data_IF_703967969037
#
_entry.id   IF_703967969037
#
_cell.length_a   1.000
_cell.length_b   1.000
_cell.length_c   1.000
_cell.angle_alpha   90.00
_cell.angle_beta   90.00
_cell.angle_gamma   90.00
#
_symmetry.space_group_name_H-M   'P 1'
#
loop_
_entity.id
_entity.type
_entity.pdbx_description
1 polymer ?
#
# COMPACT_ATOMS: atom_id res chain seq x y z
N UNK A 1 -0.26 7.30 26.75
CA UNK A 1 0.27 6.02 25.43
C UNK A 1 1.55 5.81 25.99
N UNK A 2 1.65 4.75 25.52
CA UNK A 2 3.47 4.14 25.13
C UNK A 2 4.36 3.73 24.30
N UNK A 3 5.25 3.28 23.95
CA UNK A 3 5.95 3.37 22.59
C UNK A 3 6.78 1.63 22.70
N UNK A 4 6.60 0.85 21.55
CA UNK A 4 7.79 -0.42 21.92
C UNK A 4 8.19 -0.33 20.25
N UNK A 5 9.63 -0.58 20.67
CA UNK A 5 10.42 -1.17 19.61
C UNK A 5 11.45 -1.91 19.40
N UNK A 6 12.41 -2.54 18.32
CA UNK A 6 13.39 -3.89 18.65
C UNK A 6 14.06 -3.54 19.78
N UNK A 7 14.38 -2.20 20.57
CA UNK A 7 15.60 -1.99 21.50
C UNK A 7 14.99 -1.74 23.02
N UNK A 8 13.45 -2.03 22.84
CA UNK A 8 12.85 -2.48 24.12
C UNK A 8 12.85 -2.78 24.89
N UNK A 9 13.41 -3.34 26.11
CA UNK A 9 13.44 -4.33 27.00
C UNK A 9 12.21 -5.36 27.19
N UNK A 10 13.02 -6.91 27.45
CA UNK A 10 11.76 -7.29 27.33
C UNK A 10 10.56 -7.05 28.67
N UNK A 11 11.27 -6.92 30.14
CA UNK A 11 10.60 -6.61 31.20
C UNK A 11 9.83 -5.18 30.70
N UNK A 12 10.61 -4.32 30.02
CA UNK A 12 9.87 -2.62 30.07
C UNK A 12 8.67 -3.34 28.84
N UNK A 13 8.78 -3.86 27.65
CA UNK A 13 7.68 -4.50 26.71
C UNK A 13 6.17 -5.03 28.06
N UNK A 14 6.55 -6.06 28.64
CA UNK A 14 5.87 -6.93 28.96
C UNK A 14 4.75 -6.07 29.99
N UNK A 15 5.59 -5.17 30.72
CA UNK A 15 5.03 -4.07 31.88
C UNK A 15 4.38 -2.93 31.19
N UNK A 16 4.82 -2.32 30.11
CA UNK A 16 3.63 -2.05 29.00
C UNK A 16 2.78 -2.13 28.33
N UNK A 17 2.59 -3.81 27.71
CA UNK A 17 1.78 -4.28 27.42
C UNK A 17 0.88 -5.13 28.20
N UNK A 18 0.86 -5.00 29.79
CA UNK A 18 0.22 -5.33 30.85
C UNK A 18 -0.65 -3.85 31.54
N UNK A 19 -0.25 -3.06 31.56
CA UNK A 19 -0.85 -1.77 31.90
C UNK A 19 -1.65 -1.30 30.66
N UNK A 20 -1.41 -1.91 29.59
CA UNK A 20 -2.53 -1.42 27.70
C UNK A 20 -3.83 -2.45 28.76
N UNK A 21 -3.20 -3.43 28.32
CA UNK A 21 -4.91 -4.53 29.04
C UNK A 21 -5.65 -4.56 30.49
N UNK A 22 -4.84 -3.69 31.16
CA UNK A 22 -4.91 -3.05 32.51
C UNK A 22 -5.92 -1.95 32.53
N UNK A 23 -6.01 -1.30 31.10
CA UNK A 23 -7.15 -0.11 31.02
C UNK A 23 -5.82 1.37 31.44
N UNK A 24 -4.24 1.14 32.13
CA UNK A 24 -3.97 2.40 32.78
C UNK A 24 -3.28 3.10 31.09
N UNK A 25 -3.20 2.61 30.17
CA UNK A 25 -3.02 3.01 28.95
C UNK A 25 -3.68 2.88 27.45
N UNK A 26 -4.14 3.83 27.19
CA UNK A 26 -5.30 4.19 25.69
C UNK A 26 -4.62 3.46 24.79
N UNK A 27 -3.26 4.01 24.57
CA UNK A 27 -2.39 3.99 23.19
C UNK A 27 -0.82 2.94 23.68
N UNK A 28 -0.77 1.81 22.64
CA UNK A 28 0.77 1.72 22.32
C UNK A 28 1.13 1.79 20.91
N UNK A 29 2.06 2.54 20.69
CA UNK A 29 3.01 2.71 19.24
C UNK A 29 3.88 1.86 19.32
N UNK A 30 3.87 1.08 18.19
CA UNK A 30 5.08 0.14 18.02
C UNK A 30 5.74 0.45 16.41
N UNK A 31 7.29 -0.33 16.59
CA UNK A 31 8.05 -0.30 15.10
C UNK A 31 8.84 -1.45 14.81
N UNK A 32 7.89 -2.53 13.59
CA UNK A 32 8.28 -3.49 13.25
C UNK A 32 8.19 -4.71 14.62
N UNK A 33 7.65 -4.44 15.78
CA UNK A 33 7.23 -5.58 16.85
C UNK A 33 5.70 -6.17 16.89
N UNK A 34 5.01 -6.97 17.86
CA UNK A 34 3.80 -6.95 17.98
C UNK A 34 3.38 -7.61 16.45
N UNK A 35 3.62 -7.92 15.40
CA UNK A 35 3.67 -8.10 14.57
C UNK A 35 3.20 -9.62 14.40
N UNK A 36 3.63 -10.40 15.45
CA UNK A 36 3.93 -11.59 16.36
C UNK A 36 3.69 -12.32 17.43
N UNK A 37 2.69 -12.82 17.73
CA UNK A 37 3.27 -13.35 19.66
C UNK A 37 2.33 -12.61 20.51
N UNK A 38 1.63 -11.85 19.76
CA UNK A 38 0.63 -10.58 20.75
C UNK A 38 -0.95 -10.46 19.96
N UNK A 39 -1.67 -10.39 20.22
CA UNK A 39 -3.00 -10.39 20.20
C UNK A 39 -3.42 -9.28 21.70
N UNK A 40 -4.92 -8.59 20.95
CA UNK A 40 -5.19 -8.22 22.47
C UNK A 40 -7.05 -8.15 22.09
N UNK A 41 -7.86 -8.49 23.46
CA UNK A 41 -9.15 -8.65 23.54
C UNK A 41 -9.20 -7.25 23.19
N UNK A 42 -9.01 -6.22 24.30
CA UNK A 42 -9.16 -4.95 24.87
C UNK A 42 -8.87 -4.16 23.38
N UNK A 43 -7.88 -4.27 22.22
CA UNK A 43 -7.36 -3.07 21.73
C UNK A 43 -8.64 -3.35 20.72
N UNK A 44 -9.75 -2.07 20.17
CA UNK A 44 -10.43 -1.71 19.10
C UNK A 44 -10.41 -0.94 17.78
N UNK A 45 -9.31 -0.49 18.13
CA UNK A 45 -8.66 0.85 17.15
C UNK A 45 -7.12 0.09 16.87
N UNK A 46 -7.10 0.03 15.59
CA UNK A 46 -5.67 -0.46 14.79
C UNK A 46 -5.34 1.29 13.69
N UNK A 47 -4.14 1.37 14.75
CA UNK A 47 -3.90 2.83 13.15
C UNK A 47 -2.83 2.21 12.57
N UNK A 48 -2.93 1.80 10.95
CA UNK A 48 -1.86 1.86 10.31
C UNK A 48 -0.99 2.98 9.67
N UNK A 49 -0.21 2.79 10.51
CA UNK A 49 1.01 4.15 9.85
C UNK A 49 2.21 3.72 9.24
N UNK A 50 1.64 2.41 8.58
CA UNK A 50 3.03 2.06 7.52
C UNK A 50 2.37 1.40 6.40
N UNK A 51 2.88 1.44 5.45
CA UNK A 51 2.84 0.52 4.37
C UNK A 51 3.26 -1.15 4.67
N UNK A 52 2.39 -1.77 4.41
CA UNK A 52 2.68 -3.45 4.32
C UNK A 52 3.26 -3.91 3.00
N UNK A 53 4.46 -3.99 3.38
CA UNK A 53 5.19 -4.99 1.82
C UNK A 53 4.17 -6.29 1.10
N UNK A 54 3.70 -7.14 2.18
CA UNK A 54 2.82 -8.51 1.23
C UNK A 54 1.30 -8.42 2.33
N UNK A 55 0.46 -9.16 1.83
CA UNK A 55 -0.96 -9.30 2.16
C UNK A 55 -1.10 -9.82 3.38
N UNK A 56 0.09 -10.90 3.66
CA UNK A 56 -0.02 -11.62 4.92
C UNK A 56 0.40 -10.42 6.25
N UNK A 57 1.93 -9.68 5.69
CA UNK A 57 2.12 -8.42 7.08
C UNK A 57 0.73 -7.83 7.05
N UNK A 58 0.36 -7.17 5.95
CA UNK A 58 -1.36 -6.69 6.41
C UNK A 58 -2.14 -7.16 7.16
N UNK A 59 -2.78 -8.32 7.45
CA UNK A 59 -3.76 -9.18 7.55
C UNK A 59 -3.36 -9.50 9.18
N UNK A 60 -2.08 -9.68 9.32
CA UNK A 60 -1.36 -10.30 10.49
C UNK A 60 -1.23 -9.08 11.45
N UNK A 61 -0.81 -7.94 10.74
CA UNK A 61 -0.22 -6.35 11.87
C UNK A 61 -2.12 -5.81 12.10
N UNK A 62 -3.36 -5.78 11.82
CA UNK A 62 -4.54 -6.00 11.73
C UNK A 62 -5.18 -6.80 12.68
N UNK A 63 -4.93 -8.01 12.49
CA UNK A 63 -5.43 -9.05 13.41
C UNK A 63 -5.42 -9.45 14.88
N UNK A 64 -4.36 -8.75 14.77
CA UNK A 64 -3.93 -8.71 16.43
C UNK A 64 -5.13 -7.53 17.08
N UNK A 65 -5.53 -6.52 16.42
CA UNK A 65 -6.78 -6.13 17.19
C UNK A 65 -7.97 -6.35 16.94
N UNK A 66 -8.23 -7.89 16.13
CA UNK A 66 -9.60 -8.28 15.72
C UNK A 66 -10.12 -9.48 16.43
N UNK A 67 -9.61 -9.91 17.79
CA UNK A 67 -9.71 -10.72 18.57
C UNK A 67 -10.50 -10.52 19.27
N UNK A 68 -12.08 -11.47 19.64
CA UNK A 68 -13.22 -10.91 20.02
C UNK A 68 -13.08 -11.01 21.76
N UNK A 69 -12.39 -12.10 22.32
CA UNK A 69 -12.02 -12.05 24.05
C UNK A 69 -13.42 -12.76 24.29
N UNK A 70 -14.27 -13.64 23.47
CA UNK A 70 -15.70 -13.94 23.98
C UNK A 70 -16.87 -12.81 23.71
N UNK A 71 -16.10 -11.51 23.50
CA UNK A 71 -17.18 -10.43 23.18
C UNK A 71 -18.26 -10.98 21.25
N UNK A 72 -18.67 -11.36 21.28
CA UNK A 72 -19.35 -11.41 19.52
C UNK A 72 -19.96 -9.47 19.44
N UNK A 73 -19.96 -8.91 20.37
CA UNK A 73 -20.27 -7.15 20.02
C UNK A 73 -19.19 -6.54 19.28
N UNK A 74 -18.05 -6.83 19.86
CA UNK A 74 -17.21 -6.16 19.79
C UNK A 74 -16.90 -5.70 18.16
N UNK A 75 -16.29 -4.53 18.02
CA UNK A 75 -15.96 -4.13 16.57
C UNK A 75 -14.29 -3.44 16.54
N UNK A 76 -14.26 -3.29 15.64
CA UNK A 76 -12.42 -2.85 15.41
C UNK A 76 -12.79 -1.80 14.55
N UNK A 77 -11.72 -0.73 14.75
CA UNK A 77 -11.68 0.19 13.52
C UNK A 77 -10.29 0.31 13.21
N UNK A 78 -10.35 -0.09 12.06
CA UNK A 78 -8.66 0.19 11.43
C UNK A 78 -9.19 1.92 10.80
N UNK A 79 -7.61 2.41 10.98
CA UNK A 79 -7.36 3.85 10.31
C UNK A 79 -6.00 3.67 9.87
N UNK A 80 -6.50 3.53 8.20
CA UNK A 80 -5.42 3.34 7.57
C UNK A 80 -5.28 4.76 7.03
N UNK A 81 -3.44 4.86 7.12
CA UNK A 81 -2.98 6.17 7.03
C UNK A 81 -2.31 5.81 5.33
N UNK A 82 -1.60 4.76 5.25
CA UNK A 82 -0.67 4.07 4.04
C UNK A 82 -1.67 3.73 2.78
N UNK A 83 -2.92 3.74 2.88
CA UNK A 83 -3.35 3.46 1.95
C UNK A 83 -3.12 1.64 1.40
N UNK A 84 -2.90 0.87 2.60
CA UNK A 84 -3.05 -0.71 2.31
C UNK A 84 -3.85 -1.06 1.81
N UNK A 85 -5.04 -0.87 2.08
CA UNK A 85 -6.34 -1.55 2.01
C UNK A 85 -6.69 -1.11 0.34
N UNK A 86 -5.78 -0.47 -0.48
CA UNK A 86 -5.95 -0.14 -1.77
C UNK A 86 -5.28 -0.95 -2.49
N UNK A 87 -4.35 -1.84 -1.64
CA UNK A 87 -3.04 -2.06 -2.52
C UNK A 87 -3.27 -4.00 -1.81
N UNK A 88 -4.12 -4.40 -1.13
CA UNK A 88 -4.55 -5.63 -0.61
C UNK A 88 -5.70 -6.21 -0.59
N UNK A 89 -6.66 -4.85 -0.51
CA UNK A 89 -8.59 -5.25 -0.71
C UNK A 89 -8.29 -5.35 0.90
N UNK A 90 -9.74 -5.24 0.97
CA UNK A 90 -10.35 -4.80 2.51
C UNK A 90 -9.59 -6.01 3.29
N UNK A 91 -9.77 -5.94 5.04
CA UNK A 91 -9.34 -6.74 5.59
C UNK A 91 -10.45 -7.69 6.08
N UNK A 92 -11.23 -7.64 5.80
CA UNK A 92 -12.62 -8.20 6.29
C UNK A 92 -12.77 -9.12 4.63
N UNK A 93 -12.42 -9.36 3.48
CA UNK A 93 -12.61 -9.70 2.89
C UNK A 93 -12.25 -11.32 2.39
N UNK A 94 -13.27 -11.98 2.01
CA UNK A 94 -13.18 -13.38 2.12
C UNK A 94 -12.21 -13.89 1.10
N UNK A 95 -11.49 -15.13 1.16
CA UNK A 95 -10.49 -15.25 0.94
C UNK A 95 -10.16 -16.60 0.25
N UNK A 96 -9.79 -17.30 -0.96
CA UNK A 96 -9.63 -19.00 -0.84
C UNK A 96 -7.91 -18.76 -0.69
N UNK A 97 -7.41 -19.64 0.47
CA UNK A 97 -6.39 -19.99 -0.07
C UNK A 97 -5.58 -21.31 -0.35
N UNK A 98 -4.74 -21.58 -1.08
CA UNK A 98 -4.09 -22.37 -1.50
C UNK A 98 -2.53 -22.73 -0.73
N UNK A 99 -2.49 -24.15 -0.38
CA UNK A 99 -1.38 -24.29 0.02
C UNK A 99 -0.24 -24.43 -0.94
N UNK A 100 -0.49 -25.21 -2.34
CA UNK A 100 0.55 -25.15 -3.33
C UNK A 100 0.81 -24.13 -3.78
N UNK A 101 -0.44 -23.30 -3.98
CA UNK A 101 -0.07 -22.62 -4.70
C UNK A 101 0.14 -20.82 -4.59
N UNK A 102 -0.29 -21.41 -3.03
CA UNK A 102 -0.39 -19.43 -2.34
C UNK A 102 -1.47 -18.51 -2.66
N UNK A 103 -0.90 -17.37 -2.49
CA UNK A 103 -1.98 -16.53 -2.48
C UNK A 103 -1.25 -15.77 -4.09
N UNK A 104 -2.64 -15.69 -4.78
CA UNK A 104 -2.36 -14.90 -5.76
C UNK A 104 -2.15 -13.62 -5.85
N UNK A 105 -0.84 -12.80 -6.10
CA UNK A 105 -0.96 -11.75 -5.97
C UNK A 105 -1.92 -10.82 -7.40
N UNK A 106 -2.69 -9.86 -6.59
CA UNK A 106 -3.76 -9.26 -7.82
C UNK A 106 -3.26 -8.10 -8.41
N UNK A 107 -2.90 -8.31 -9.79
CA UNK A 107 -2.60 -7.42 -10.54
C UNK A 107 -3.26 -5.58 -10.16
N UNK A 108 -2.82 -4.61 -10.31
CA UNK A 108 -2.95 -3.30 -9.94
C UNK A 108 -4.70 -3.19 -10.81
N UNK A 109 -4.69 -3.67 -12.00
CA UNK A 109 -5.97 -4.15 -13.02
C UNK A 109 -7.25 -4.75 -11.87
N UNK A 110 -6.72 -5.73 -11.08
CA UNK A 110 -7.95 -6.97 -10.46
C UNK A 110 -8.16 -6.36 -8.92
N UNK A 111 -7.69 -5.07 -8.83
CA UNK A 111 -8.20 -4.54 -7.53
C UNK A 111 -9.43 -4.41 -7.38
N UNK A 112 -10.02 -4.27 -6.52
CA UNK A 112 -11.20 -3.64 -6.57
C UNK A 112 -10.99 -2.23 -5.81
N UNK A 113 -11.99 -1.35 -7.06
CA UNK A 113 -11.61 0.33 -6.64
C UNK A 113 -12.29 0.34 -5.05
N UNK A 114 -12.27 1.12 -4.68
CA UNK A 114 -12.20 1.61 -3.17
C UNK A 114 -12.39 2.99 -3.35
N UNK A 115 -13.45 3.23 -2.27
CA UNK A 115 -13.81 5.17 -2.04
C UNK A 115 -14.00 5.34 -0.90
N UNK A 116 -13.54 6.73 -0.56
CA UNK A 116 -13.59 7.14 0.65
C UNK A 116 -14.53 8.07 0.97
N UNK A 117 -15.21 8.51 1.89
CA UNK A 117 -16.12 9.24 2.45
C UNK A 117 -15.34 10.12 2.74
N UNK A 118 -15.98 11.79 2.15
CA UNK A 118 -14.95 13.21 2.29
C UNK A 118 -15.65 13.72 3.29
N UNK A 119 -16.63 13.06 4.12
CA UNK A 119 -17.74 13.66 5.36
C UNK A 119 -16.72 13.11 6.76
N UNK A 120 -16.24 11.59 6.48
CA UNK A 120 -16.27 10.79 7.62
C UNK A 120 -15.44 9.89 7.97
N UNK A 121 -14.83 9.98 6.63
CA UNK A 121 -13.27 8.81 6.30
C UNK A 121 -14.15 7.47 5.84
N UNK A 122 -15.06 6.72 6.03
CA UNK A 122 -15.90 5.69 5.85
C UNK A 122 -15.10 4.81 4.34
N UNK A 123 -14.33 3.93 4.48
CA UNK A 123 -13.65 3.40 3.46
C UNK A 123 -15.36 2.47 2.89
N UNK A 124 -15.56 2.43 1.91
CA UNK A 124 -16.65 1.15 1.25
C UNK A 124 -15.89 1.03 -0.69
N UNK A 125 -16.57 0.08 -0.95
CA UNK A 125 -16.40 -1.11 -2.43
C UNK A 125 -16.98 0.32 -2.96
N UNK A 126 -16.36 0.62 -4.36
CA UNK A 126 -16.80 1.56 -5.37
C UNK A 126 -18.06 0.52 -5.84
N UNK A 127 -18.11 -0.39 -6.28
CA UNK A 127 -19.19 -1.32 -6.96
C UNK A 127 -20.21 -1.25 -6.24
N UNK A 128 -20.21 -1.49 -4.93
CA UNK A 128 -21.46 -1.24 -4.05
C UNK A 128 -21.66 0.20 -3.49
N UNK A 129 -20.63 1.18 -3.00
CA UNK A 129 -20.94 2.29 -2.32
C UNK A 129 -22.71 3.01 -2.56
N UNK A 130 -23.52 2.68 -3.54
CA UNK A 130 -24.72 3.26 -3.30
C UNK A 130 -24.60 4.75 -4.00
N UNK A 131 -25.78 6.00 -3.71
CA UNK A 131 -25.60 6.94 -3.58
C UNK A 131 -24.83 8.08 -2.99
N UNK A 132 -25.11 6.97 -1.61
CA UNK A 132 -24.66 8.23 -0.53
C UNK A 132 -23.56 6.90 1.01
N UNK A 133 -22.97 7.76 1.40
CA UNK A 133 -21.96 6.98 2.67
C UNK A 133 -23.03 6.16 3.30
N UNK A 134 -22.54 4.60 3.68
CA UNK A 134 -23.25 3.86 4.36
C UNK A 134 -23.16 4.30 5.74
N UNK A 135 -21.63 4.97 6.29
CA UNK A 135 -21.79 5.38 7.61
C UNK A 135 -22.64 6.83 7.91
N UNK A 136 -22.86 7.71 7.25
CA UNK A 136 -23.01 9.27 7.26
C UNK A 136 -24.03 9.59 6.99
N UNK A 137 -24.41 8.68 5.85
CA UNK A 137 -25.76 9.39 4.52
C UNK A 137 -25.35 10.74 3.85
N UNK A 138 -23.94 11.50 3.81
CA UNK A 138 -23.14 12.16 3.12
C UNK A 138 -23.86 11.65 1.53
N UNK A 139 -24.06 12.52 0.29
CA UNK A 139 -23.92 12.24 -0.68
C UNK A 139 -22.50 12.37 -0.80
N UNK A 140 -22.34 11.14 -2.31
CA UNK A 140 -20.86 11.11 -2.83
C UNK A 140 -21.07 12.24 -3.83
N UNK A 141 -20.11 12.86 -3.87
CA UNK A 141 -19.54 13.77 -4.74
C UNK A 141 -20.40 13.36 -6.10
N UNK A 142 -20.43 14.55 -7.09
CA UNK A 142 -21.08 13.77 -8.50
C UNK A 142 -19.41 13.60 -8.80
N UNK A 143 -19.35 12.87 -9.67
CA UNK A 143 -18.28 12.47 -10.70
C UNK A 143 -17.92 13.28 -11.62
N UNK A 144 -17.03 14.15 -12.02
CA UNK A 144 -16.55 14.97 -12.88
C UNK A 144 -16.30 14.28 -14.00
N UNK A 145 -17.48 14.26 -15.34
CA UNK A 145 -17.52 13.30 -16.18
C UNK A 145 -16.28 14.53 -17.20
N UNK A 146 -15.20 13.30 -16.96
CA UNK A 146 -13.76 13.34 -17.94
C UNK A 146 -14.27 13.20 -19.14
N UNK A 147 -14.00 14.13 -20.16
CA UNK A 147 -14.37 13.52 -21.51
C UNK A 147 -13.12 12.24 -21.89
N UNK A 148 -13.63 11.72 -22.48
CA UNK A 148 -12.29 10.74 -22.56
C UNK A 148 -12.35 10.64 -24.34
N UNK A 149 -11.51 11.80 -24.91
CA UNK A 149 -10.94 12.04 -26.15
C UNK A 149 -10.42 10.62 -26.68
N UNK A 150 -10.82 9.62 -27.23
CA UNK A 150 -9.95 8.28 -28.15
C UNK A 150 -9.49 8.87 -28.87
N UNK A 151 -8.15 9.24 -28.82
CA UNK A 151 -6.93 9.67 -29.82
C UNK A 151 -6.72 8.24 -30.39
N UNK A 152 -6.38 8.25 -32.08
CA UNK A 152 -5.85 6.98 -32.27
C UNK A 152 -4.45 7.06 -31.75
N UNK A 153 -4.19 5.85 -31.59
CA UNK A 153 -3.09 5.26 -30.88
C UNK A 153 -1.96 5.85 -32.15
N UNK A 154 -1.23 6.30 -31.48
CA UNK A 154 -0.21 7.25 -32.92
C UNK A 154 0.80 5.72 -32.67
N UNK A 155 1.14 4.84 -33.57
CA UNK A 155 2.47 3.93 -33.61
C UNK A 155 3.87 4.93 -33.05
N UNK A 156 4.17 5.00 -31.60
CA UNK A 156 5.55 5.36 -31.41
C UNK A 156 6.26 4.53 -32.76
N UNK A 157 6.38 4.60 -33.86
CA UNK A 157 7.32 4.08 -34.50
C UNK A 157 8.66 4.53 -34.46
N UNK A 158 9.72 4.09 -34.17
CA UNK A 158 11.36 4.61 -33.61
C UNK A 158 11.30 5.20 -34.53
N UNK A 159 11.43 6.64 -34.83
CA UNK A 159 12.13 7.34 -36.06
C UNK A 159 13.27 7.00 -36.21
N UNK A 160 14.08 6.61 -35.17
CA UNK A 160 15.47 6.23 -35.27
C UNK A 160 15.55 4.57 -35.93
N UNK A 161 16.93 4.79 -36.79
CA UNK A 161 17.10 3.36 -36.88
C UNK A 161 17.67 2.64 -35.58
N UNK A 162 18.03 1.23 -35.87
CA UNK A 162 18.73 0.81 -34.80
C UNK A 162 20.25 1.15 -34.85
N UNK A 163 20.79 1.85 -36.07
CA UNK A 163 22.42 2.51 -36.17
C UNK A 163 22.53 3.67 -35.16
N UNK A 164 21.57 4.36 -35.55
CA UNK A 164 21.33 5.75 -34.78
C UNK A 164 21.14 5.70 -33.51
N UNK A 165 20.63 4.90 -33.04
CA UNK A 165 20.01 4.03 -31.57
C UNK A 165 21.86 3.52 -30.81
N UNK A 166 22.65 3.25 -31.71
CA UNK A 166 24.11 2.31 -31.21
C UNK A 166 24.49 3.30 -31.05
N UNK A 167 24.58 4.57 -31.85
CA UNK A 167 25.72 5.46 -32.14
C UNK A 167 25.41 6.58 -31.06
N UNK A 168 24.22 6.90 -30.62
CA UNK A 168 23.78 8.08 -29.39
C UNK A 168 24.13 7.08 -28.10
N UNK A 169 24.13 6.00 -28.18
CA UNK A 169 24.35 5.10 -27.00
C UNK A 169 25.88 5.02 -26.73
N UNK A 170 26.70 4.76 -27.87
CA UNK A 170 28.31 5.15 -27.85
C UNK A 170 28.99 6.86 -27.43
N UNK A 171 27.89 7.60 -28.02
CA UNK A 171 27.89 8.99 -27.79
C UNK A 171 28.04 9.11 -26.03
N UNK A 172 26.50 8.87 -26.07
CA UNK A 172 26.50 8.90 -24.20
C UNK A 172 27.07 8.26 -23.14
N UNK A 173 27.53 7.15 -23.20
CA UNK A 173 28.75 6.53 -22.73
C UNK A 173 29.99 7.12 -22.69
N UNK A 174 30.45 7.49 -23.75
CA UNK A 174 31.66 8.75 -23.61
C UNK A 174 31.35 9.95 -23.01
N UNK A 175 30.43 10.73 -23.26
CA UNK A 175 30.30 11.47 -22.18
C UNK A 175 30.11 11.51 -20.80
N UNK A 176 29.88 10.36 -20.17
CA UNK A 176 29.55 9.70 -19.28
C UNK A 176 30.88 9.22 -18.77
N UNK A 177 32.12 8.90 -19.27
CA UNK A 177 33.15 8.58 -19.11
C UNK A 177 33.69 9.78 -18.89
N UNK A 178 33.71 10.99 -19.49
CA UNK A 178 34.46 12.57 -19.52
C UNK A 178 34.17 13.44 -18.35
N UNK A 179 32.79 12.86 -18.28
CA UNK A 179 32.58 13.90 -17.29
C UNK A 179 32.53 12.92 -15.66
N UNK A 180 32.72 12.15 -15.46
CA UNK A 180 32.59 10.74 -14.25
C UNK A 180 30.96 10.60 -14.14
N UNK A 181 29.92 10.71 -14.85
CA UNK A 181 28.87 10.48 -14.40
C UNK A 181 28.35 9.39 -14.40
N UNK A 182 27.14 9.18 -13.70
CA UNK A 182 26.77 7.48 -13.46
C UNK A 182 26.28 7.36 -14.33
N UNK A 183 25.95 5.65 -14.27
CA UNK A 183 25.58 4.93 -15.59
C UNK A 183 24.22 5.10 -15.78
N UNK A 184 23.32 5.43 -15.07
CA UNK A 184 21.88 5.73 -14.58
C UNK A 184 21.67 6.91 -15.40
N UNK A 185 22.50 7.60 -15.71
CA UNK A 185 22.41 8.93 -16.16
C UNK A 185 22.71 8.86 -18.13
N UNK A 186 23.40 7.81 -19.07
CA UNK A 186 23.22 7.20 -19.85
C UNK A 186 22.09 6.53 -20.17
N UNK A 187 21.28 5.93 -19.43
CA UNK A 187 20.04 5.42 -19.41
C UNK A 187 19.42 6.75 -19.34
N UNK A 188 18.83 7.06 -18.76
CA UNK A 188 17.99 8.41 -18.79
C UNK A 188 17.71 9.54 -19.86
N UNK A 189 19.17 10.11 -20.38
CA UNK A 189 19.38 10.42 -21.96
C UNK A 189 18.54 9.45 -23.20
N UNK A 190 18.75 8.64 -23.08
CA UNK A 190 18.77 7.97 -24.06
C UNK A 190 17.53 7.61 -24.11
N UNK A 191 16.39 7.21 -22.58
CA UNK A 191 14.67 7.28 -22.48
C UNK A 191 14.55 8.39 -22.94
N UNK A 192 15.31 9.56 -22.57
CA UNK A 192 14.25 11.04 -23.15
C UNK A 192 14.44 11.25 -24.89
N UNK A 193 15.12 10.57 -25.47
CA UNK A 193 15.47 10.46 -26.58
C UNK A 193 14.45 9.64 -27.52
N UNK A 194 14.61 8.25 -27.20
CA UNK A 194 14.34 7.47 -27.80
C UNK A 194 12.74 6.96 -27.23
N UNK A 195 12.24 7.30 -25.82
CA UNK A 195 11.34 6.77 -25.07
C UNK A 195 11.26 5.27 -24.48
N UNK A 196 12.55 4.69 -24.33
CA UNK A 196 12.92 3.48 -23.75
C UNK A 196 14.28 3.49 -23.52
N UNK A 197 14.19 2.42 -22.73
CA UNK A 197 15.34 2.29 -21.43
C UNK A 197 16.67 1.29 -22.04
N UNK A 198 17.33 1.54 -22.93
CA UNK A 198 18.77 0.85 -23.59
C UNK A 198 18.77 -0.42 -22.78
N UNK A 199 18.91 -1.48 -23.89
CA UNK A 199 19.30 -2.86 -23.19
C UNK A 199 20.91 -3.21 -22.78
N UNK A 200 21.13 -3.58 -21.77
CA UNK A 200 22.60 -3.78 -21.36
C UNK A 200 23.01 -2.52 -20.72
N UNK A 201 23.13 -2.01 -19.89
CA UNK A 201 23.46 -0.40 -19.59
C UNK A 201 24.74 -0.77 -18.50
#
# INVERSE_FOLDING_TARGET
>A
AAHIDGGTPRRERDEILRRFEAGELDVVSNCAVLTEGWDSARAEVCVLARGCGSLPVYLQTIGRVRRTGGNAAKRCLLIDLAGAAHEHGMPDEDREWSLDEGQEQRRKSDREALTTCLHCGAVTRYASRGPQCRKCSAPWPEAERVEVQKQPLAAVVATSTRREREEELARLRQIARQRAYKPAWVGVRFKEKFGYWPRGL
#
